data_IF_834015584485
#
_entry.id   IF_834015584485
#
_cell.length_a   1.000
_cell.length_b   1.000
_cell.length_c   1.000
_cell.angle_alpha   90.00
_cell.angle_beta   90.00
_cell.angle_gamma   90.00
#
_symmetry.space_group_name_H-M   'P 1'
#
loop_
_entity.id
_entity.type
_entity.pdbx_description
1 polymer ?
#
# COMPACT_ATOMS: atom_id res chain seq x y z
N UNK A 1 -30.37 74.80 -20.75
CA UNK A 1 -29.84 76.29 -20.09
C UNK A 1 -28.51 76.25 -19.17
N UNK A 2 -27.32 76.67 -19.38
CA UNK A 2 -26.56 76.75 -18.41
C UNK A 2 -25.71 75.60 -17.75
N UNK A 3 -24.45 75.41 -18.54
CA UNK A 3 -23.13 76.27 -18.63
C UNK A 3 -22.71 76.84 -17.03
N UNK A 4 -21.51 76.13 -16.88
CA UNK A 4 -20.79 76.31 -16.36
C UNK A 4 -19.73 75.84 -15.74
N UNK A 5 -18.40 75.37 -16.67
CA UNK A 5 -17.23 75.81 -16.27
C UNK A 5 -15.54 75.21 -15.06
N UNK A 6 -14.99 74.32 -16.15
CA UNK A 6 -13.68 73.74 -15.65
C UNK A 6 -13.24 75.19 -15.61
N UNK A 7 -12.50 75.18 -14.12
CA UNK A 7 -11.09 75.70 -13.72
C UNK A 7 -9.81 74.33 -13.71
N UNK A 8 -9.01 74.47 -14.50
CA UNK A 8 -8.15 74.01 -14.00
C UNK A 8 -6.82 74.23 -13.51
N UNK A 9 -6.93 73.59 -12.19
CA UNK A 9 -5.54 74.13 -11.43
C UNK A 9 -4.25 73.54 -11.78
N UNK A 10 -2.96 73.86 -11.99
CA UNK A 10 -1.78 73.30 -12.45
C UNK A 10 -1.42 73.70 -10.50
N UNK A 11 -0.98 73.12 -10.31
CA UNK A 11 0.10 72.80 -9.06
C UNK A 11 1.23 71.76 -9.50
N UNK A 12 1.93 72.65 -9.76
CA UNK A 12 3.79 72.15 -10.11
C UNK A 12 3.87 71.89 -8.69
N UNK A 13 4.34 70.63 -8.47
CA UNK A 13 4.99 70.05 -7.18
C UNK A 13 6.09 69.10 -7.39
N UNK A 14 7.32 70.30 -7.42
CA UNK A 14 8.87 69.86 -7.15
C UNK A 14 8.46 68.65 -6.66
N UNK A 15 9.24 67.18 -7.31
CA UNK A 15 9.52 65.81 -7.30
C UNK A 15 10.98 65.58 -6.27
N UNK A 16 10.83 65.90 -4.99
CA UNK A 16 12.61 65.81 -4.44
C UNK A 16 12.65 64.11 -5.16
N UNK A 17 13.37 63.86 -6.55
CA UNK A 17 13.38 62.28 -5.89
C UNK A 17 14.88 62.23 -5.18
N UNK A 18 14.44 61.60 -4.15
CA UNK A 18 15.23 61.00 -2.85
C UNK A 18 15.91 59.85 -2.96
N UNK A 19 16.83 59.40 -3.60
CA UNK A 19 18.02 58.20 -4.14
C UNK A 19 18.43 57.35 -2.88
N UNK A 20 17.69 56.93 -2.62
CA UNK A 20 18.07 55.75 -1.53
C UNK A 20 19.02 54.66 -2.32
N UNK A 21 20.60 55.05 -1.96
CA UNK A 21 21.38 53.87 -2.75
C UNK A 21 21.52 52.64 -1.24
N UNK A 22 20.49 51.96 -1.32
CA UNK A 22 20.67 50.71 -0.43
C UNK A 22 21.95 50.08 -1.05
N UNK A 23 22.74 49.98 -0.65
CA UNK A 23 24.33 49.12 -0.93
C UNK A 23 23.52 47.79 0.24
N UNK A 24 23.47 46.77 -1.14
CA UNK A 24 23.19 45.56 -0.65
C UNK A 24 24.20 44.94 -0.29
N UNK A 25 25.01 45.09 0.96
CA UNK A 25 25.95 43.95 1.06
C UNK A 25 25.35 42.78 0.93
N UNK A 26 25.96 42.36 -0.29
CA UNK A 26 26.37 40.96 -1.05
C UNK A 26 27.05 39.87 0.61
N UNK A 27 26.17 39.55 1.76
CA UNK A 27 26.87 38.62 2.02
C UNK A 27 26.84 36.88 1.27
N UNK A 28 27.97 36.50 0.95
CA UNK A 28 28.27 35.31 0.59
C UNK A 28 27.00 34.21 1.17
N UNK A 29 26.24 33.89 1.35
CA UNK A 29 25.62 32.55 2.36
C UNK A 29 26.27 31.95 1.69
N UNK A 30 27.22 31.07 2.08
CA UNK A 30 28.33 29.66 1.46
C UNK A 30 26.94 28.53 1.96
N UNK A 31 26.41 28.45 1.02
CA UNK A 31 25.04 27.37 0.83
C UNK A 31 25.89 26.02 0.71
N UNK A 32 26.43 25.67 2.43
CA UNK A 32 26.97 24.51 2.19
C UNK A 32 26.04 23.10 1.76
N UNK A 33 25.91 22.73 0.44
CA UNK A 33 25.38 21.35 0.26
C UNK A 33 25.67 20.76 0.61
N UNK A 34 24.85 19.91 1.58
CA UNK A 34 25.53 18.97 2.64
C UNK A 34 24.43 18.20 1.05
N UNK A 35 25.60 17.70 0.15
CA UNK A 35 24.79 16.69 -0.28
C UNK A 35 24.47 15.47 0.81
N UNK A 36 22.67 15.51 1.27
CA UNK A 36 22.33 14.24 1.55
C UNK A 36 22.27 13.49 0.00
N UNK A 37 23.52 12.59 0.27
CA UNK A 37 23.24 11.01 -0.77
C UNK A 37 22.25 10.92 -0.08
N UNK A 38 21.13 10.16 -1.36
CA UNK A 38 19.88 9.72 -1.01
C UNK A 38 20.54 8.35 -0.14
N UNK A 39 20.45 8.20 0.72
CA UNK A 39 20.50 7.14 1.66
C UNK A 39 20.06 5.89 0.70
N UNK A 40 20.45 5.04 -0.34
CA UNK A 40 19.46 3.95 -0.64
C UNK A 40 19.36 3.16 0.04
N UNK A 41 18.28 3.43 1.44
CA UNK A 41 17.57 2.83 1.90
C UNK A 41 16.29 2.38 0.68
N UNK A 42 17.10 1.24 -0.39
CA UNK A 42 16.36 -0.13 -0.57
C UNK A 42 16.57 -0.68 0.76
N UNK A 43 15.47 -0.11 2.14
CA UNK A 43 15.48 -1.34 3.03
C UNK A 43 15.20 -2.60 1.59
N UNK A 44 16.17 -3.63 2.13
CA UNK A 44 16.10 -4.87 1.29
C UNK A 44 15.16 -5.52 2.12
N UNK A 45 14.33 -6.29 0.74
CA UNK A 45 13.11 -6.90 1.35
C UNK A 45 13.46 -7.94 2.73
N UNK A 46 13.19 -7.78 4.08
CA UNK A 46 13.36 -8.44 4.69
C UNK A 46 12.88 -9.50 5.35
N UNK A 47 13.31 -10.58 4.81
CA UNK A 47 12.00 -12.60 4.74
C UNK A 47 11.80 -12.32 6.25
N UNK A 48 13.27 -12.39 6.99
CA UNK A 48 13.45 -13.03 8.42
C UNK A 48 12.72 -12.16 9.05
N UNK A 49 12.14 -10.82 8.80
CA UNK A 49 10.77 -10.02 9.92
C UNK A 49 10.13 -10.31 9.08
N UNK A 50 9.80 -10.63 7.97
CA UNK A 50 8.18 -11.19 7.47
C UNK A 50 7.90 -12.07 7.87
N UNK A 51 8.50 -13.16 8.60
CA UNK A 51 8.80 -14.56 8.79
C UNK A 51 8.17 -14.48 10.38
N UNK A 52 8.94 -13.33 10.92
CA UNK A 52 8.58 -13.09 12.63
C UNK A 52 7.02 -12.71 12.80
N UNK A 53 6.66 -12.03 11.68
CA UNK A 53 5.40 -11.39 11.80
C UNK A 53 4.21 -12.03 11.56
N UNK A 54 4.51 -12.76 10.33
CA UNK A 54 3.64 -13.52 9.84
C UNK A 54 3.06 -15.00 10.77
N UNK A 55 4.39 -15.24 11.57
CA UNK A 55 4.26 -16.20 12.85
C UNK A 55 3.23 -15.69 14.20
N UNK A 56 3.67 -14.50 13.93
CA UNK A 56 2.30 -14.03 14.81
C UNK A 56 0.57 -13.42 14.68
N UNK A 57 0.87 -13.36 12.96
CA UNK A 57 -0.15 -12.91 12.95
C UNK A 57 -1.41 -14.35 12.37
N UNK A 58 -0.53 -15.20 11.91
CA UNK A 58 -0.73 -16.56 12.01
C UNK A 58 -1.61 -17.20 12.76
N UNK A 59 -0.88 -17.17 13.73
CA UNK A 59 -0.85 -18.10 15.31
C UNK A 59 0.24 -19.15 15.30
N UNK A 60 0.62 -19.50 14.19
CA UNK A 60 1.49 -20.73 13.94
C UNK A 60 2.71 -20.38 13.63
N UNK A 61 3.83 -21.29 13.47
CA UNK A 61 5.14 -21.56 12.83
C UNK A 61 4.99 -21.64 10.83
N UNK A 62 5.33 -20.39 10.14
CA UNK A 62 5.21 -21.00 9.21
C UNK A 62 6.54 -21.74 8.38
N UNK A 63 7.29 -21.93 8.95
CA UNK A 63 8.37 -22.84 8.87
C UNK A 63 7.94 -23.86 8.11
N UNK A 64 6.61 -24.19 8.72
CA UNK A 64 5.70 -25.74 8.37
C UNK A 64 4.66 -26.08 7.85
N UNK A 65 4.43 -24.60 6.81
CA UNK A 65 3.73 -24.33 6.10
C UNK A 65 4.30 -24.00 4.15
N UNK A 66 3.80 -24.30 3.37
CA UNK A 66 4.06 -23.31 2.35
C UNK A 66 2.71 -22.64 2.14
N UNK A 67 2.76 -21.31 1.04
CA UNK A 67 2.06 -20.72 0.98
C UNK A 67 2.13 -20.71 -0.88
N UNK A 68 1.23 -20.71 -1.28
CA UNK A 68 0.88 -20.44 -2.92
C UNK A 68 -0.19 -19.25 -2.98
N UNK A 69 0.10 -18.27 -3.96
CA UNK A 69 -0.66 -17.44 -4.44
C UNK A 69 -0.93 -17.76 -6.06
N UNK A 70 -2.14 -17.57 -6.48
CA UNK A 70 -2.38 -17.87 -7.72
C UNK A 70 -3.70 -16.25 -8.45
N UNK A 71 -2.79 -15.70 -9.27
CA UNK A 71 -3.71 -14.79 -9.98
C UNK A 71 -4.53 -15.76 -11.10
N UNK A 72 -6.12 -15.89 -11.16
CA UNK A 72 -6.97 -16.27 -11.93
C UNK A 72 -7.26 -15.80 -12.94
N UNK A 73 -8.23 -16.13 -14.09
CA UNK A 73 -9.28 -15.10 -15.08
C UNK A 73 -10.40 -14.84 -14.53
N UNK A 74 -10.88 -15.30 -13.41
CA UNK A 74 -11.66 -14.89 -12.65
C UNK A 74 -11.30 -14.08 -11.13
N UNK A 75 -10.29 -13.72 -10.89
CA UNK A 75 -9.96 -13.57 -9.90
C UNK A 75 -8.83 -14.57 -8.86
N UNK A 76 -8.50 -15.06 -7.93
CA UNK A 76 -7.60 -15.15 -7.25
C UNK A 76 -7.58 -16.72 -6.59
N UNK A 77 -6.46 -17.96 -6.34
CA UNK A 77 -6.31 -18.31 -5.42
C UNK A 77 -5.37 -18.48 -4.41
N UNK A 78 -5.47 -18.51 -2.95
CA UNK A 78 -4.58 -18.54 -1.57
C UNK A 78 -4.43 -20.09 -1.60
N UNK A 79 -3.60 -21.22 -1.37
CA UNK A 79 -3.40 -22.05 -1.20
C UNK A 79 -2.46 -22.46 -0.31
N UNK A 80 -2.62 -22.63 1.36
CA UNK A 80 -1.60 -23.26 1.98
C UNK A 80 -1.90 -24.55 2.17
N UNK A 81 -0.57 -24.83 2.76
CA UNK A 81 -0.52 -26.74 2.95
C UNK A 81 0.63 -26.87 4.19
N UNK A 82 0.26 -27.84 4.98
CA UNK A 82 1.09 -28.48 5.54
C UNK A 82 2.69 -29.10 4.90
N UNK A 83 3.85 -28.47 5.76
CA UNK A 83 5.01 -29.01 4.72
C UNK A 83 4.99 -30.84 5.24
N UNK A 84 4.54 -31.12 6.35
CA UNK A 84 4.39 -32.61 6.60
C UNK A 84 2.76 -32.74 6.81
N UNK A 85 2.14 -34.12 5.30
CA UNK A 85 0.73 -34.11 5.21
C UNK A 85 -0.38 -35.25 6.71
N UNK A 86 1.08 -35.74 7.52
CA UNK A 86 0.83 -36.16 8.53
C UNK A 86 0.29 -35.22 9.69
N UNK A 87 0.96 -34.10 9.86
CA UNK A 87 0.80 -33.60 10.76
C UNK A 87 -0.68 -32.64 10.93
N UNK A 88 -1.73 -33.71 11.50
CA UNK A 88 -2.78 -33.24 11.78
C UNK A 88 -3.39 -31.70 12.43
N UNK A 89 -2.48 -31.44 13.21
CA UNK A 89 -2.30 -30.39 14.11
C UNK A 89 -2.34 -29.11 13.76
N UNK A 90 -1.12 -28.97 12.07
CA UNK A 90 -0.48 -27.87 11.37
C UNK A 90 -1.49 -27.86 10.88
N UNK A 91 -2.27 -28.69 9.85
CA UNK A 91 -3.52 -28.91 9.07
C UNK A 91 -4.93 -28.16 9.69
N UNK A 92 -5.03 -28.44 10.82
CA UNK A 92 -6.09 -28.08 11.30
C UNK A 92 -5.77 -26.43 11.87
N UNK A 93 -5.05 -25.74 12.04
CA UNK A 93 -4.65 -24.77 12.21
C UNK A 93 -4.90 -23.78 10.79
N UNK A 94 -4.18 -24.61 9.92
CA UNK A 94 -4.20 -23.77 8.22
C UNK A 94 -5.74 -23.98 8.29
N UNK A 95 -6.35 -24.51 8.24
CA UNK A 95 -8.04 -24.60 8.22
C UNK A 95 -8.60 -23.38 8.78
N UNK A 96 -8.46 -23.62 10.14
CA UNK A 96 -8.81 -22.95 10.66
C UNK A 96 -8.71 -21.26 10.24
N UNK A 97 -6.98 -20.98 10.52
CA UNK A 97 -6.60 -19.68 9.91
C UNK A 97 -7.77 -19.23 8.47
N UNK A 98 -7.47 -19.98 7.44
CA UNK A 98 -8.13 -20.36 5.81
C UNK A 98 -9.41 -19.18 6.33
N UNK A 99 -10.59 -19.79 7.26
CA UNK A 99 -11.73 -19.55 7.18
C UNK A 99 -11.46 -17.99 8.15
N UNK A 100 -10.36 -17.88 8.85
CA UNK A 100 -10.39 -16.68 9.30
C UNK A 100 -10.07 -15.35 8.33
N UNK A 101 -9.51 -15.70 7.41
CA UNK A 101 -8.98 -14.67 6.42
C UNK A 101 -10.11 -14.53 5.22
N UNK A 102 -10.74 -15.30 4.84
CA UNK A 102 -11.80 -15.51 4.69
C UNK A 102 -12.86 -14.37 4.99
N UNK A 103 -13.39 -14.72 6.40
CA UNK A 103 -14.16 -13.60 7.15
C UNK A 103 -13.87 -12.62 7.31
N UNK A 104 -12.01 -12.06 7.86
CA UNK A 104 -11.95 -10.63 7.41
C UNK A 104 -11.95 -10.03 6.41
N UNK A 105 -11.29 -10.62 5.03
CA UNK A 105 -11.51 -10.39 3.71
C UNK A 105 -13.04 -9.86 2.89
N UNK A 106 -13.72 -10.56 3.94
CA UNK A 106 -15.34 -10.33 3.27
C UNK A 106 -15.66 -9.28 4.08
N UNK A 107 -14.95 -9.12 5.32
CA UNK A 107 -15.14 -7.44 6.00
C UNK A 107 -14.31 -6.28 5.04
N UNK A 108 -13.50 -6.78 4.16
CA UNK A 108 -12.61 -5.54 3.74
C UNK A 108 -11.54 -5.13 4.34
N UNK A 109 -10.96 -6.11 5.37
CA UNK A 109 -9.58 -5.80 6.14
C UNK A 109 -8.33 -7.25 5.96
N UNK A 110 -8.25 -6.12 5.60
CA UNK A 110 -6.45 -6.55 5.02
C UNK A 110 -5.43 -5.82 5.94
N UNK A 111 -5.63 -5.89 7.33
CA UNK A 111 -4.91 -5.59 8.40
C UNK A 111 -3.49 -6.83 8.11
N UNK A 112 -3.87 -7.70 8.31
CA UNK A 112 -2.76 -9.09 8.28
C UNK A 112 -1.96 -9.26 7.26
N UNK A 113 -2.01 -8.99 5.90
CA UNK A 113 -0.96 -8.77 4.84
C UNK A 113 -0.46 -7.33 5.01
N UNK A 114 -1.14 -6.43 6.07
CA UNK A 114 -0.23 -5.26 5.95
C UNK A 114 0.76 -5.23 7.02
N UNK A 115 0.13 -6.20 7.99
CA UNK A 115 1.17 -5.98 9.55
C UNK A 115 2.51 -7.07 8.80
N UNK A 116 2.17 -8.30 8.37
CA UNK A 116 3.30 -9.19 7.76
C UNK A 116 3.65 -8.61 6.77
N UNK A 117 3.95 -7.71 5.84
CA UNK A 117 4.57 -7.10 4.97
C UNK A 117 5.43 -6.01 5.00
N UNK A 118 4.88 -5.70 6.51
CA UNK A 118 4.95 -3.56 6.70
C UNK A 118 4.91 -2.83 5.68
N UNK A 119 4.31 -2.99 5.00
CA UNK A 119 3.68 -2.15 4.10
C UNK A 119 2.13 -2.46 3.53
N UNK A 120 1.75 -1.47 2.23
CA UNK A 120 0.66 -0.77 1.78
C UNK A 120 0.41 -2.21 0.62
N UNK A 121 -0.19 -3.38 0.53
CA UNK A 121 -0.25 -4.36 -0.51
C UNK A 121 -1.49 -3.92 -1.21
N UNK A 122 -0.55 -4.15 -2.74
CA UNK A 122 -1.31 -3.81 -3.78
C UNK A 122 -2.89 -4.40 -4.21
N UNK A 123 -3.79 -3.39 -4.94
CA UNK A 123 -5.20 -3.97 -4.87
C UNK A 123 -6.10 -3.51 -3.72
N UNK A 124 -5.59 -3.53 -2.33
CA UNK A 124 -6.53 -3.88 -1.03
C UNK A 124 -7.16 -2.34 -1.23
N UNK A 125 -6.96 -1.75 -1.35
CA UNK A 125 -7.78 -0.68 -1.10
C UNK A 125 -9.58 -0.78 -2.07
N UNK A 126 -9.04 -1.03 -3.35
CA UNK A 126 -10.06 -1.35 -4.56
C UNK A 126 -10.99 -3.00 -3.90
N UNK A 127 -10.51 -3.61 -3.30
CA UNK A 127 -10.81 -4.95 -3.06
C UNK A 127 -12.10 -4.45 -1.63
N UNK A 128 -11.09 -3.78 -0.51
CA UNK A 128 -11.99 -2.95 0.68
C UNK A 128 -13.23 -1.99 -0.20
N UNK A 129 -13.12 -1.70 -0.72
CA UNK A 129 -14.15 -0.95 -1.54
C UNK A 129 -15.50 -1.21 -2.22
N UNK A 130 -14.94 -2.60 -2.82
CA UNK A 130 -15.89 -3.19 -3.57
C UNK A 130 -15.72 -4.73 -2.97
N UNK A 131 -15.54 -4.43 -1.85
CA UNK A 131 -15.51 -6.21 -1.05
C UNK A 131 -17.19 -6.72 -0.92
N UNK A 132 -18.31 -6.21 -1.10
CA UNK A 132 -19.31 -7.15 -1.67
C UNK A 132 -19.98 -7.40 -2.83
N UNK A 133 -18.48 -7.39 -4.06
CA UNK A 133 -18.55 -7.58 -4.96
C UNK A 133 -17.88 -9.29 -5.47
N UNK A 134 -17.05 -9.51 -4.15
CA UNK A 134 -16.07 -10.25 -4.37
C UNK A 134 -16.89 -11.96 -4.13
N UNK A 135 -16.72 -12.84 -4.45
CA UNK A 135 -17.45 -13.79 -3.74
C UNK A 135 -16.55 -14.96 -3.29
N UNK A 136 -15.92 -15.44 -2.06
CA UNK A 136 -15.05 -16.00 -1.50
C UNK A 136 -15.67 -17.64 -0.92
N UNK A 137 -15.05 -18.15 -1.11
CA UNK A 137 -15.07 -20.23 -1.14
C UNK A 137 -14.15 -20.55 -0.47
N UNK A 138 -14.34 -21.27 0.44
CA UNK A 138 -13.04 -21.82 1.40
C UNK A 138 -13.40 -23.67 0.73
N UNK A 139 -11.85 -23.78 0.58
CA UNK A 139 -12.42 -25.76 -0.05
C UNK A 139 -10.84 -25.79 0.92
N UNK A 140 -11.27 -26.91 1.78
CA UNK A 140 -10.29 -27.97 2.06
C UNK A 140 -9.79 -29.11 0.96
N UNK A 141 -8.15 -28.81 1.06
CA UNK A 141 -7.22 -29.63 0.45
C UNK A 141 -6.69 -30.87 1.39
N UNK A 142 -6.49 -31.71 0.57
CA UNK A 142 -5.08 -32.62 1.58
C UNK A 142 -3.83 -31.68 1.27
N UNK A 143 -3.89 -32.14 2.99
CA UNK A 143 -2.37 -30.92 3.72
C UNK A 143 -2.96 -29.90 4.02
N UNK A 144 -4.06 -29.32 3.70
CA UNK A 144 -4.37 -27.80 4.02
C UNK A 144 -6.02 -27.27 3.46
N UNK A 145 -5.63 -26.17 3.19
CA UNK A 145 -6.99 -25.24 2.94
C UNK A 145 -6.59 -24.26 1.52
N UNK A 146 -7.95 -23.98 0.43
CA UNK A 146 -7.28 -22.89 -0.35
C UNK A 146 -9.13 -21.60 -0.19
N UNK A 147 -8.66 -20.51 -0.40
CA UNK A 147 -9.52 -19.69 -0.51
C UNK A 147 -9.44 -19.08 -1.83
N UNK A 148 -10.10 -19.31 -2.51
CA UNK A 148 -11.01 -18.86 -3.69
C UNK A 148 -11.88 -17.31 -3.56
N UNK A 149 -10.85 -16.14 -4.51
CA UNK A 149 -11.90 -15.42 -4.82
C UNK A 149 -11.96 -15.18 -6.07
N UNK A 150 -13.36 -14.77 -6.41
CA UNK A 150 -14.22 -14.62 -7.55
C UNK A 150 -14.40 -13.10 -7.86
N UNK A 151 -15.00 -12.64 -8.98
CA UNK A 151 -16.09 -11.08 -9.35
C UNK A 151 -16.15 -11.17 -10.91
N UNK A 152 -17.22 -10.37 -11.21
CA UNK A 152 -17.27 -10.01 -12.07
C UNK A 152 -17.33 -8.64 -12.76
N UNK A 153 -16.71 -8.14 -11.67
CA UNK A 153 -16.33 -6.61 -11.94
C UNK A 153 -14.94 -6.40 -12.24
N UNK A 154 -14.57 -5.54 -13.44
CA UNK A 154 -13.31 -6.06 -14.35
C UNK A 154 -12.19 -5.08 -13.25
N UNK A 155 -12.25 -3.84 -12.97
CA UNK A 155 -11.67 -3.29 -11.90
C UNK A 155 -11.16 -4.26 -10.51
N UNK A 156 -11.99 -4.81 -9.74
CA UNK A 156 -11.68 -5.58 -8.79
C UNK A 156 -11.07 -6.88 -9.52
N UNK A 157 -11.15 -7.41 -10.21
CA UNK A 157 -10.39 -8.23 -10.96
C UNK A 157 -8.85 -8.21 -10.77
N UNK A 158 -8.97 -7.02 -11.29
CA UNK A 158 -7.19 -6.40 -11.56
C UNK A 158 -7.00 -6.41 -10.40
N UNK A 159 -7.28 -5.82 -9.58
CA UNK A 159 -7.19 -5.81 -7.79
C UNK A 159 -6.61 -7.01 -7.25
N UNK A 160 -7.45 -7.64 -7.34
CA UNK A 160 -7.02 -8.65 -6.98
C UNK A 160 -5.85 -9.74 -7.66
N UNK A 161 -6.05 -9.62 -9.04
CA UNK A 161 -4.61 -10.19 -9.35
C UNK A 161 -3.27 -9.83 -9.04
N UNK A 162 -3.24 -7.94 -8.93
CA UNK A 162 -2.26 -6.95 -8.10
C UNK A 162 -1.97 -7.92 -7.13
N UNK A 163 -2.65 -7.73 -5.99
CA UNK A 163 -2.88 -8.20 -4.65
C UNK A 163 -2.21 -9.95 -4.79
N UNK A 164 -2.88 -10.49 -5.54
CA UNK A 164 -2.33 -12.26 -5.75
C UNK A 164 -0.64 -12.04 -6.57
N UNK A 165 -0.37 -11.47 -7.30
CA UNK A 165 1.04 -11.30 -7.90
C UNK A 165 2.09 -10.70 -6.60
N UNK A 166 1.88 -9.30 -6.12
CA UNK A 166 2.56 -8.87 -4.81
C UNK A 166 2.86 -10.39 -3.98
N UNK A 167 2.09 -10.93 -3.21
CA UNK A 167 1.54 -11.99 -2.50
C UNK A 167 3.08 -13.06 -2.94
N UNK A 168 2.66 -13.49 -4.06
CA UNK A 168 3.52 -14.42 -5.15
C UNK A 168 5.11 -14.10 -4.84
N UNK A 169 4.90 -12.74 -5.18
CA UNK A 169 6.81 -12.48 -5.56
C UNK A 169 6.81 -12.08 -3.99
N UNK A 170 6.83 -12.02 -3.00
CA UNK A 170 7.15 -11.92 -1.49
C UNK A 170 7.18 -13.27 -0.62
N UNK A 171 6.76 -14.19 -0.90
CA UNK A 171 6.46 -15.90 -0.73
C UNK A 171 7.31 -16.55 -1.38
N UNK A 172 8.18 -16.13 -2.56
CA UNK A 172 8.86 -16.94 -3.67
C UNK A 172 10.17 -17.67 -2.68
N UNK A 173 10.12 -19.09 -2.57
CA UNK A 173 11.26 -19.57 -1.65
C UNK A 173 11.08 -20.09 -0.15
N UNK A 174 9.91 -20.81 -0.03
CA UNK A 174 9.07 -21.26 1.16
C UNK A 174 8.25 -22.71 0.51
#
# INVERSE_FOLDING_TARGET
MNILNVKTLIISGIVAAVIIIATVYFIPISYRTTTISPANTTAGFNQTAMLERGNVAMGFNQSMIHHHFMATTTGGEIMIMSTNMSDAKTINEIRSHVRDIQYEFSQGNFTKPFYIHAQVVPGTDVMTAKKDLIQYSVKDIDGGSALILTTNDTELLNAIQQFMNFQSSQHMGH
#
